data_IF_332591197294
#
_entry.id   IF_332591197294
#
_cell.length_a   1.000
_cell.length_b   1.000
_cell.length_c   1.000
_cell.angle_alpha   90.00
_cell.angle_beta   90.00
_cell.angle_gamma   90.00
#
_symmetry.space_group_name_H-M   'P 1'
#
loop_
_entity.id
_entity.type
_entity.pdbx_description
1 polymer ?
#
# COMPACT_ATOMS: atom_id res chain seq x y z
N UNK A 1 29.68 9.38 -25.54
CA UNK A 1 30.44 10.13 -24.14
C UNK A 1 29.73 10.51 -23.13
N UNK A 2 28.61 11.43 -22.91
CA UNK A 2 27.30 12.18 -22.37
C UNK A 2 26.92 10.83 -21.98
N UNK A 3 26.00 10.09 -23.19
CA UNK A 3 25.00 8.92 -22.44
C UNK A 3 25.35 7.83 -21.60
N UNK A 4 26.90 7.38 -21.84
CA UNK A 4 27.14 6.64 -21.01
C UNK A 4 27.66 6.98 -19.65
N UNK A 5 27.89 8.41 -19.19
CA UNK A 5 28.33 8.44 -18.03
C UNK A 5 26.93 8.96 -17.78
N UNK A 6 25.94 9.11 -18.26
CA UNK A 6 24.02 9.38 -17.73
C UNK A 6 23.56 8.03 -17.21
N UNK A 7 23.96 7.00 -18.18
CA UNK A 7 23.67 5.22 -17.99
C UNK A 7 24.31 5.00 -16.90
N UNK A 8 25.30 4.95 -16.48
CA UNK A 8 26.28 4.40 -15.30
C UNK A 8 25.74 5.61 -14.12
N UNK A 9 25.72 6.85 -13.95
CA UNK A 9 24.80 7.41 -12.74
C UNK A 9 23.42 7.23 -12.50
N UNK A 10 22.71 7.08 -13.12
CA UNK A 10 21.50 6.41 -13.15
C UNK A 10 21.58 4.99 -12.47
N UNK A 11 22.62 4.19 -13.05
CA UNK A 11 22.85 2.73 -12.33
C UNK A 11 23.40 2.54 -11.03
N UNK A 12 24.38 3.56 -10.76
CA UNK A 12 24.54 3.81 -9.65
C UNK A 12 23.44 3.84 -8.75
N UNK A 13 22.11 4.97 -8.91
CA UNK A 13 21.48 5.63 -8.37
C UNK A 13 20.31 4.08 -8.18
N UNK A 14 20.14 3.28 -9.31
CA UNK A 14 19.38 2.07 -8.82
C UNK A 14 19.63 1.16 -7.64
N UNK A 15 21.05 0.77 -7.70
CA UNK A 15 21.56 0.13 -6.67
C UNK A 15 21.96 0.88 -5.10
N UNK A 16 21.79 1.84 -5.19
CA UNK A 16 21.62 2.79 -3.72
C UNK A 16 20.09 3.45 -3.58
N UNK A 17 19.44 3.09 -4.60
CA UNK A 17 17.66 3.71 -4.28
C UNK A 17 17.64 5.04 -4.02
N UNK A 18 18.71 5.46 -4.56
CA UNK A 18 18.68 7.32 -3.90
C UNK A 18 18.30 7.99 -5.58
N UNK A 19 17.02 8.55 -5.55
CA UNK A 19 16.62 9.69 -6.24
C UNK A 19 17.58 10.64 -6.81
N UNK A 20 17.76 11.23 -6.00
CA UNK A 20 18.87 12.80 -6.09
C UNK A 20 19.34 12.56 -7.16
N UNK A 21 20.13 12.06 -7.71
CA UNK A 21 20.77 12.17 -8.68
C UNK A 21 20.09 12.67 -9.90
N UNK A 22 19.50 11.48 -10.07
CA UNK A 22 18.65 11.37 -11.32
C UNK A 22 17.11 12.74 -11.09
N UNK A 23 16.78 13.08 -10.23
CA UNK A 23 16.14 14.44 -9.85
C UNK A 23 16.90 15.84 -10.68
N UNK A 24 18.03 15.67 -9.79
CA UNK A 24 18.84 16.96 -10.46
C UNK A 24 19.52 17.32 -11.75
N UNK A 25 19.55 15.91 -12.26
CA UNK A 25 20.06 16.22 -13.56
C UNK A 25 18.46 16.42 -14.81
N UNK A 26 17.30 16.09 -14.18
CA UNK A 26 15.81 16.05 -14.87
C UNK A 26 15.12 17.45 -14.75
N UNK A 27 15.46 18.20 -13.40
CA UNK A 27 15.16 19.76 -12.91
C UNK A 27 15.87 20.62 -13.84
N UNK A 28 17.49 20.14 -14.19
CA UNK A 28 18.43 21.38 -14.80
C UNK A 28 18.02 21.33 -16.10
N UNK A 29 17.26 19.81 -17.05
CA UNK A 29 17.06 19.58 -18.62
C UNK A 29 15.91 20.77 -18.75
N UNK A 30 16.26 21.56 -19.66
CA UNK A 30 14.77 21.45 -20.86
C UNK A 30 13.60 20.87 -20.96
N UNK A 31 12.73 21.44 -21.39
CA UNK A 31 11.05 20.52 -21.43
C UNK A 31 11.12 19.79 -22.85
N UNK A 32 12.31 20.07 -23.72
CA UNK A 32 12.18 19.23 -24.76
C UNK A 32 13.60 18.42 -24.74
N UNK A 33 14.08 18.27 -24.08
CA UNK A 33 15.47 17.53 -24.18
C UNK A 33 16.19 16.00 -23.87
N UNK A 34 16.69 15.82 -24.80
CA UNK A 34 17.08 14.44 -24.79
C UNK A 34 17.33 13.86 -23.23
N UNK A 35 17.67 14.63 -22.49
CA UNK A 35 17.97 13.73 -20.97
C UNK A 35 16.67 13.28 -20.81
N UNK A 36 15.42 13.23 -20.62
CA UNK A 36 14.12 12.85 -20.79
C UNK A 36 14.14 11.80 -20.67
N UNK A 37 14.59 11.33 -22.31
CA UNK A 37 14.32 10.20 -23.26
C UNK A 37 15.18 9.71 -22.62
N UNK A 38 16.52 10.08 -22.22
CA UNK A 38 17.64 8.86 -22.07
C UNK A 38 16.89 8.27 -20.75
N UNK A 39 16.63 9.29 -19.87
CA UNK A 39 16.54 8.44 -18.42
C UNK A 39 15.10 7.84 -18.54
N UNK A 40 13.94 8.06 -19.10
CA UNK A 40 12.77 7.54 -19.51
C UNK A 40 13.00 5.78 -20.13
N UNK A 41 13.96 5.98 -21.19
CA UNK A 41 14.50 4.81 -21.82
C UNK A 41 15.55 4.02 -20.68
N UNK A 42 16.63 4.30 -19.80
CA UNK A 42 17.12 3.65 -19.19
C UNK A 42 16.42 3.24 -18.57
N UNK A 43 15.23 3.89 -17.29
CA UNK A 43 14.13 3.51 -16.48
C UNK A 43 13.69 1.89 -16.68
N UNK A 44 12.96 2.47 -18.17
CA UNK A 44 12.28 1.62 -18.97
C UNK A 44 13.40 -0.40 -19.03
N UNK A 45 14.46 0.21 -19.54
CA UNK A 45 15.16 -1.07 -20.31
C UNK A 45 15.91 -1.69 -19.09
N UNK A 46 16.07 -0.68 -17.85
CA UNK A 46 16.39 -1.72 -16.41
C UNK A 46 14.93 -2.06 -15.87
N UNK A 47 14.17 -1.74 -15.85
CA UNK A 47 13.01 -2.71 -15.47
C UNK A 47 12.72 -3.66 -16.42
N UNK A 48 12.36 -3.42 -17.24
CA UNK A 48 12.26 -5.00 -18.27
C UNK A 48 13.44 -5.84 -18.33
N UNK A 49 14.76 -5.60 -18.26
CA UNK A 49 15.99 -6.28 -17.95
C UNK A 49 15.60 -7.43 -16.43
N UNK A 50 15.37 -6.64 -15.58
CA UNK A 50 14.95 -6.59 -13.74
C UNK A 50 13.97 -7.39 -13.39
N UNK A 51 12.70 -6.94 -14.01
CA UNK A 51 11.63 -7.93 -14.00
C UNK A 51 11.49 -8.86 -14.73
N UNK A 52 12.49 -9.23 -15.44
CA UNK A 52 12.12 -10.59 -16.45
C UNK A 52 13.10 -12.11 -15.10
N UNK A 53 13.41 -11.69 -14.02
CA UNK A 53 13.95 -12.28 -12.89
C UNK A 53 13.43 -11.75 -11.86
N UNK A 54 12.20 -11.88 -11.77
CA UNK A 54 12.27 -10.51 -10.24
C UNK A 54 12.46 -11.12 -8.99
N UNK A 55 12.80 -13.05 -9.08
CA UNK A 55 13.07 -13.05 -7.84
C UNK A 55 13.95 -12.88 -7.54
N UNK A 56 15.17 -12.65 -8.73
CA UNK A 56 16.58 -12.56 -8.52
C UNK A 56 17.07 -11.12 -7.96
N UNK A 57 16.24 -10.49 -8.95
CA UNK A 57 16.54 -8.85 -9.04
C UNK A 57 15.21 -7.98 -8.06
N UNK A 58 14.66 -8.60 -7.16
CA UNK A 58 13.20 -7.72 -6.34
C UNK A 58 14.27 -6.49 -5.77
N UNK A 59 14.97 -6.73 -5.20
CA UNK A 59 15.65 -5.73 -4.65
C UNK A 59 15.81 -3.93 -5.20
N UNK A 60 16.57 -4.26 -6.86
CA UNK A 60 17.10 -3.56 -7.32
C UNK A 60 15.49 -3.08 -8.22
N UNK A 61 14.75 -3.89 -8.37
CA UNK A 61 13.42 -3.25 -9.10
C UNK A 61 13.00 -2.75 -7.64
N UNK A 62 12.68 -3.20 -6.65
CA UNK A 62 11.88 -2.16 -5.60
C UNK A 62 12.45 -0.85 -5.28
N UNK A 63 14.38 -0.73 -5.60
CA UNK A 63 14.94 0.72 -5.51
C UNK A 63 14.17 1.62 -6.76
N UNK A 64 14.55 0.98 -7.86
CA UNK A 64 13.93 1.53 -9.15
C UNK A 64 12.09 2.13 -9.30
N UNK A 65 11.38 1.28 -8.43
CA UNK A 65 10.36 1.49 -8.27
C UNK A 65 10.01 2.91 -7.35
N UNK A 66 11.02 2.96 -5.90
CA UNK A 66 11.12 4.33 -5.17
C UNK A 66 11.65 5.22 -5.93
N UNK A 67 12.43 4.96 -6.89
CA UNK A 67 13.21 6.56 -7.64
C UNK A 67 12.12 7.08 -8.37
N UNK A 68 10.95 6.05 -9.23
CA UNK A 68 9.94 6.12 -10.21
C UNK A 68 9.26 7.23 -9.62
N UNK A 69 8.75 7.05 -8.11
CA UNK A 69 7.32 7.57 -7.20
C UNK A 69 8.51 9.03 -7.10
N UNK A 70 9.27 9.22 -7.12
CA UNK A 70 10.09 10.69 -7.40
C UNK A 70 10.27 11.29 -8.71
N UNK A 71 10.60 11.20 -9.70
CA UNK A 71 10.74 11.33 -11.18
C UNK A 71 9.41 11.26 -11.96
N UNK A 72 8.40 10.63 -11.23
CA UNK A 72 7.22 10.67 -12.73
C UNK A 72 6.39 11.99 -13.16
N UNK A 73 6.82 12.58 -11.89
CA UNK A 73 5.92 13.99 -11.64
C UNK A 73 6.50 14.60 -12.81
N UNK A 74 8.08 14.21 -13.16
CA UNK A 74 8.62 15.40 -14.23
C UNK A 74 8.25 14.23 -15.27
N UNK A 75 8.66 13.13 -15.53
CA UNK A 75 8.67 12.17 -16.71
C UNK A 75 6.83 12.20 -17.60
N UNK A 76 6.45 12.80 -16.68
CA UNK A 76 4.78 13.09 -16.75
C UNK A 76 4.24 13.99 -17.65
N UNK A 77 5.26 14.94 -18.29
CA UNK A 77 5.12 15.86 -18.92
C UNK A 77 5.06 15.63 -20.27
N UNK A 78 5.89 14.84 -20.82
CA UNK A 78 5.56 13.71 -21.85
C UNK A 78 5.44 12.70 -22.14
N UNK A 79 3.63 12.16 -22.84
CA UNK A 79 3.18 10.61 -22.97
C UNK A 79 3.72 9.68 -23.43
N UNK A 80 4.91 10.26 -24.56
CA UNK A 80 5.40 8.88 -24.61
C UNK A 80 6.25 8.46 -24.29
N UNK A 81 7.30 9.07 -23.62
CA UNK A 81 7.91 8.94 -21.65
C UNK A 81 7.03 7.91 -21.08
N UNK A 82 6.31 8.20 -20.61
CA UNK A 82 5.25 7.90 -19.68
C UNK A 82 4.57 6.58 -20.11
N UNK A 83 3.93 6.47 -21.46
CA UNK A 83 3.42 5.68 -21.88
C UNK A 83 4.52 4.06 -21.65
N UNK A 84 5.87 4.20 -21.86
CA UNK A 84 6.30 3.27 -22.02
C UNK A 84 7.07 2.84 -20.25
N UNK A 85 7.21 3.99 -19.49
CA UNK A 85 6.80 3.54 -18.27
C UNK A 85 5.78 2.65 -17.73
N UNK A 86 4.49 3.32 -17.97
CA UNK A 86 3.37 2.49 -17.75
C UNK A 86 3.28 1.30 -18.25
N UNK A 87 3.53 0.85 -19.52
CA UNK A 87 3.59 -0.76 -19.75
C UNK A 87 4.66 -1.23 -18.59
N UNK A 88 5.85 -1.11 -18.46
CA UNK A 88 6.73 -1.66 -17.44
C UNK A 88 5.67 -1.92 -16.16
N UNK A 89 5.44 -1.04 -15.56
CA UNK A 89 4.44 -0.87 -14.28
C UNK A 89 3.38 -1.80 -14.62
N UNK A 90 2.31 -1.94 -15.88
CA UNK A 90 1.23 -2.65 -16.18
C UNK A 90 1.74 -4.46 -16.15
N UNK A 91 3.05 -4.97 -16.60
CA UNK A 91 3.65 -5.93 -16.97
C UNK A 91 4.24 -5.92 -15.95
N UNK A 92 5.20 -5.59 -14.29
CA UNK A 92 5.30 -5.96 -13.14
C UNK A 92 4.04 -6.25 -12.90
N UNK A 93 3.28 -5.46 -12.66
CA UNK A 93 1.69 -5.99 -11.80
C UNK A 93 1.18 -6.83 -12.00
N UNK A 94 1.34 -7.29 -13.10
CA UNK A 94 0.58 -8.74 -14.08
C UNK A 94 1.89 -10.20 -13.47
N UNK A 95 2.32 -9.76 -12.83
CA UNK A 95 3.57 -11.48 -12.75
C UNK A 95 2.55 -12.26 -11.36
N UNK A 96 2.76 -13.37 -11.91
CA UNK A 96 2.20 -14.41 -10.73
C UNK A 96 2.41 -14.24 -9.66
N UNK A 97 4.10 -14.29 -9.77
CA UNK A 97 4.91 -14.26 -8.06
C UNK A 97 5.50 -12.96 -7.43
N UNK A 98 5.27 -11.62 -8.23
CA UNK A 98 5.23 -10.54 -7.29
C UNK A 98 4.60 -10.45 -6.21
N UNK A 99 6.27 -9.93 -5.58
CA UNK A 99 5.92 -9.48 -3.64
C UNK A 99 4.84 -8.51 -4.08
N UNK A 100 3.56 -8.38 -2.61
CA UNK A 100 2.56 -7.41 -2.47
C UNK A 100 3.58 -6.14 -2.54
N UNK A 101 4.87 -5.56 -1.85
CA UNK A 101 5.42 -4.64 -1.87
C UNK A 101 5.68 -4.00 -3.44
N UNK A 102 5.60 -4.53 -3.95
CA UNK A 102 6.95 -4.42 -6.05
C UNK A 102 5.33 -4.17 -6.21
N UNK A 103 4.28 -4.79 -6.05
CA UNK A 103 2.71 -4.84 -7.04
C UNK A 103 2.38 -3.85 -6.25
N UNK A 104 2.68 -3.44 -5.05
CA UNK A 104 2.00 -1.94 -4.63
C UNK A 104 2.59 -0.38 -5.01
N UNK A 105 3.97 -0.57 -5.05
CA UNK A 105 4.35 0.19 -6.03
C UNK A 105 4.79 0.72 -7.34
N UNK A 106 4.20 -0.36 -8.38
CA UNK A 106 4.23 -0.57 -9.45
C UNK A 106 2.51 0.07 -9.86
N UNK A 107 1.52 -0.55 -9.51
CA UNK A 107 0.16 0.33 -9.50
C UNK A 107 0.12 1.33 -8.99
N UNK A 108 1.10 1.81 -7.50
CA UNK A 108 0.75 3.21 -6.96
C UNK A 108 1.65 4.45 -8.08
N UNK A 109 2.80 3.95 -9.15
CA UNK A 109 3.22 4.60 -9.76
C UNK A 109 2.40 5.00 -10.87
N UNK A 110 1.59 3.79 -11.61
CA UNK A 110 1.05 3.63 -12.66
C UNK A 110 -0.32 4.81 -12.94
N UNK A 111 -0.69 4.45 -11.51
CA UNK A 111 -2.05 5.31 -11.07
C UNK A 111 -1.19 7.40 -10.90
N UNK A 112 -0.38 7.42 -10.91
CA UNK A 112 0.32 8.66 -10.64
C UNK A 112 -0.07 9.50 -12.40
N UNK A 113 0.80 7.90 -13.31
CA UNK A 113 0.71 8.40 -14.42
C UNK A 113 -0.60 8.25 -15.30
N UNK A 114 -1.49 7.78 -14.77
CA UNK A 114 -2.47 7.44 -15.19
C UNK A 114 -3.63 8.56 -14.82
N UNK A 115 -3.26 9.38 -13.58
CA UNK A 115 -4.18 10.65 -13.23
C UNK A 115 -4.35 11.60 -14.44
N UNK A 116 -5.48 11.71 -14.38
CA UNK A 116 -6.12 12.65 -15.53
C UNK A 116 -6.44 12.17 -16.52
N UNK A 117 -7.83 11.80 -17.15
CA UNK A 117 -7.86 11.32 -18.46
C UNK A 117 -6.90 11.34 -19.74
N UNK A 118 -5.70 11.17 -19.63
CA UNK A 118 -4.81 11.52 -20.51
C UNK A 118 -4.38 10.59 -21.53
N UNK A 119 -3.62 11.26 -22.66
CA UNK A 119 -3.19 10.44 -24.04
C UNK A 119 -2.68 8.72 -23.21
N UNK A 120 -2.31 8.71 -22.30
CA UNK A 120 -1.57 7.39 -21.75
C UNK A 120 -2.99 6.37 -21.07
N UNK A 121 -3.72 7.04 -20.91
CA UNK A 121 -4.64 5.98 -20.16
C UNK A 121 -5.64 5.59 -21.42
N UNK A 122 -5.79 6.17 -22.77
CA UNK A 122 -6.35 6.16 -23.86
C UNK A 122 -5.32 5.18 -24.38
N UNK A 123 -4.16 5.25 -24.57
CA UNK A 123 -3.58 4.64 -25.34
C UNK A 123 -3.87 3.07 -24.03
N UNK A 124 -3.18 2.92 -23.35
CA UNK A 124 -3.39 1.87 -22.08
C UNK A 124 -4.84 0.86 -22.61
N UNK A 125 -5.85 1.33 -22.88
CA UNK A 125 -7.12 0.35 -23.03
C UNK A 125 -7.28 0.29 -24.37
N UNK A 126 -6.90 0.90 -25.06
CA UNK A 126 -7.07 0.77 -27.39
C UNK A 126 -5.84 -0.19 -27.48
N UNK A 127 -4.29 -0.29 -26.84
CA UNK A 127 -3.50 -1.07 -27.58
C UNK A 127 -3.69 -2.72 -27.25
N UNK A 128 -4.08 -3.36 -28.23
CA UNK A 128 -4.31 -4.29 -28.69
C UNK A 128 -3.41 -5.77 -27.70
N UNK A 129 -1.52 -5.31 -27.43
CA UNK A 129 -0.56 -5.90 -27.05
C UNK A 129 -1.04 -5.82 -25.60
N UNK A 130 -1.79 -4.97 -25.05
CA UNK A 130 -2.43 -4.90 -23.56
C UNK A 130 -3.05 -5.63 -22.94
N UNK A 131 -4.40 -5.92 -23.64
CA UNK A 131 -5.63 -6.50 -23.42
C UNK A 131 -5.51 -7.31 -22.36
N UNK A 132 -4.47 -8.21 -22.40
CA UNK A 132 -4.34 -9.45 -21.94
C UNK A 132 -3.71 -9.08 -20.56
N UNK A 133 -3.12 -8.18 -20.05
CA UNK A 133 -2.48 -7.66 -18.80
C UNK A 133 -3.61 -6.92 -17.96
N UNK A 134 -4.54 -6.09 -18.60
CA UNK A 134 -5.36 -5.63 -18.21
C UNK A 134 -6.44 -6.62 -17.46
N UNK A 135 -6.73 -7.61 -18.33
CA UNK A 135 -7.60 -8.69 -17.77
C UNK A 135 -6.76 -9.36 -16.85
N UNK A 136 -5.79 -9.56 -16.89
CA UNK A 136 -4.79 -10.15 -15.43
C UNK A 136 -4.89 -9.57 -14.09
N UNK A 137 -4.58 -8.12 -14.24
CA UNK A 137 -4.76 -7.17 -13.68
C UNK A 137 -6.07 -6.99 -12.57
N UNK A 138 -7.29 -6.96 -13.56
CA UNK A 138 -8.64 -6.59 -13.15
C UNK A 138 -9.02 -8.41 -12.27
N UNK A 139 -8.98 -9.59 -12.13
CA UNK A 139 -8.94 -10.78 -12.29
C UNK A 139 -8.02 -11.27 -10.69
N UNK A 140 -6.57 -9.98 -10.84
CA UNK A 140 -5.81 -10.48 -9.62
C UNK A 140 -6.44 -9.37 -8.22
N UNK A 141 -7.08 -8.62 -8.83
CA UNK A 141 -7.86 -7.60 -7.66
C UNK A 141 -8.42 -8.45 -6.42
N UNK A 142 -9.41 -9.53 -6.70
CA UNK A 142 -9.78 -9.84 -5.14
C UNK A 142 -8.70 -10.77 -4.21
N UNK A 143 -7.53 -10.94 -5.27
CA UNK A 143 -6.69 -12.36 -4.92
C UNK A 143 -5.20 -11.50 -3.65
N UNK A 144 -5.39 -10.25 -3.84
CA UNK A 144 -4.71 -10.34 -3.28
C UNK A 144 -4.66 -9.19 -1.69
N UNK A 145 -3.91 -10.01 -1.19
CA UNK A 145 -3.71 -9.54 0.53
C UNK A 145 -3.42 -8.42 1.06
N UNK A 146 -3.58 -7.32 0.43
CA UNK A 146 -3.43 -6.33 1.04
C UNK A 146 -4.28 -4.88 0.63
N UNK A 147 -5.18 -4.46 1.67
CA UNK A 147 -6.00 -3.45 1.19
C UNK A 147 -5.65 -2.38 0.20
N UNK A 148 -4.20 -1.72 0.28
CA UNK A 148 -3.92 -0.65 0.12
C UNK A 148 -3.47 -0.84 -1.18
N UNK A 149 -2.78 -1.85 -1.85
CA UNK A 149 -2.49 -2.48 -2.70
C UNK A 149 -3.64 -3.08 -3.81
N UNK A 150 -5.05 -3.69 -2.83
CA UNK A 150 -6.15 -3.29 -3.99
C UNK A 150 -6.52 -2.28 -4.54
N UNK A 151 -6.50 -0.92 -2.99
CA UNK A 151 -7.15 0.16 -3.47
C UNK A 151 -6.65 0.81 -4.95
N UNK A 152 -4.90 0.40 -5.04
CA UNK A 152 -4.48 1.08 -6.07
C UNK A 152 -4.80 0.03 -7.29
N UNK A 153 -4.65 -1.09 -7.38
CA UNK A 153 -5.54 -1.43 -8.42
C UNK A 153 -6.80 -1.03 -8.69
N UNK A 154 -7.50 -1.16 -8.23
CA UNK A 154 -9.30 -1.30 -7.91
C UNK A 154 -9.27 0.90 -8.70
N UNK A 155 -8.08 1.74 -8.15
CA UNK A 155 -7.81 2.89 -8.91
C UNK A 155 -7.34 2.78 -10.60
N UNK A 156 -6.54 1.91 -10.60
CA UNK A 156 -6.08 1.49 -12.34
C UNK A 156 -7.27 1.52 -12.72
N UNK A 157 -8.08 0.06 -12.23
CA UNK A 157 -8.76 -0.07 -13.40
C UNK A 157 -10.37 0.81 -13.47
N UNK A 158 -10.55 1.76 -12.41
CA UNK A 158 -10.94 2.99 -12.67
C UNK A 158 -10.63 4.06 -14.02
N UNK A 159 -9.50 3.91 -14.38
CA UNK A 159 -8.61 4.61 -15.34
C UNK A 159 -9.24 4.08 -16.53
N UNK A 160 -8.59 2.51 -16.41
CA UNK A 160 -9.35 2.58 -18.17
C UNK A 160 -10.64 2.04 -18.56
N UNK A 161 -11.96 2.13 -17.28
CA UNK A 161 -13.25 1.91 -17.57
C UNK A 161 -13.92 3.73 -17.60
N UNK A 162 -13.12 4.54 -17.39
CA UNK A 162 -13.44 6.04 -16.85
C UNK A 162 -13.53 6.70 -18.41
N UNK A 163 -14.75 7.16 -18.78
CA UNK A 163 -15.35 7.63 -20.31
C UNK A 163 -14.53 6.38 -21.53
N UNK A 164 -14.86 5.40 -21.14
CA UNK A 164 -14.79 4.12 -21.99
C UNK A 164 -16.33 3.51 -22.56
N UNK A 165 -16.31 3.54 -23.73
CA UNK A 165 -17.23 2.90 -24.21
C UNK A 165 -17.60 1.13 -24.15
N UNK A 166 -16.61 0.46 -23.80
CA UNK A 166 -16.40 -0.88 -23.82
C UNK A 166 -16.48 -1.12 -22.49
N UNK A 167 -16.53 -0.19 -21.11
CA UNK A 167 -16.90 -0.15 -19.73
C UNK A 167 -17.75 -1.44 -19.36
N UNK A 168 -18.75 -1.78 -19.76
CA UNK A 168 -19.71 -3.09 -20.03
C UNK A 168 -18.68 -4.56 -19.84
N UNK A 169 -18.12 -4.54 -21.26
CA UNK A 169 -17.00 -5.38 -21.63
C UNK A 169 -15.68 -5.69 -20.72
N UNK A 170 -15.08 -4.72 -20.15
CA UNK A 170 -14.48 -4.94 -19.11
C UNK A 170 -14.45 -5.64 -17.61
N UNK A 171 -15.88 -4.88 -17.04
CA UNK A 171 -16.12 -5.25 -15.83
C UNK A 171 -16.70 -6.74 -15.70
N UNK A 172 -17.75 -7.00 -16.79
CA UNK A 172 -18.14 -8.24 -17.28
C UNK A 172 -16.83 -9.42 -16.93
N UNK A 173 -15.73 -8.89 -17.87
CA UNK A 173 -14.62 -9.57 -17.87
C UNK A 173 -13.78 -10.27 -16.95
N UNK A 174 -13.35 -9.14 -15.99
CA UNK A 174 -13.12 -8.92 -14.40
C UNK A 174 -13.94 -9.67 -12.88
N UNK A 175 -15.28 -9.58 -13.56
CA UNK A 175 -16.32 -9.75 -12.44
C UNK A 175 -17.33 -10.88 -13.34
N UNK A 176 -16.85 -12.00 -13.83
CA UNK A 176 -17.98 -12.83 -14.54
C UNK A 176 -19.12 -13.42 -14.20
N UNK A 177 -19.00 -13.79 -12.38
CA UNK A 177 -20.27 -14.21 -11.92
C UNK A 177 -20.35 -13.52 -10.91
N UNK A 178 -20.02 -11.99 -10.84
CA UNK A 178 -20.40 -11.16 -9.69
C UNK A 178 -21.31 -10.06 -9.88
N UNK A 179 -22.92 -10.24 -10.32
CA UNK A 179 -23.60 -9.25 -10.59
C UNK A 179 -23.67 -7.84 -9.86
N UNK A 180 -23.33 -8.64 -8.76
CA UNK A 180 -23.40 -6.97 -7.67
C UNK A 180 -22.25 -5.96 -7.84
N UNK A 181 -20.90 -6.88 -7.51
CA UNK A 181 -19.90 -6.16 -7.98
C UNK A 181 -19.57 -5.40 -9.21
N UNK A 182 -20.28 -5.79 -10.31
CA UNK A 182 -20.49 -5.67 -11.70
C UNK A 182 -21.34 -4.36 -11.37
N UNK A 183 -22.17 -4.20 -10.52
CA UNK A 183 -23.36 -3.37 -10.61
C UNK A 183 -22.84 -2.26 -9.76
N UNK A 184 -21.76 -2.23 -8.71
CA UNK A 184 -21.54 -1.19 -8.39
C UNK A 184 -20.60 -0.62 -8.72
N UNK A 185 -19.59 -1.61 -9.11
CA UNK A 185 -18.54 -0.75 -10.66
C UNK A 185 -19.01 -0.17 -11.46
N UNK A 186 -20.32 -0.33 -11.85
CA UNK A 186 -20.92 0.42 -13.40
C UNK A 186 -21.22 1.85 -12.97
N UNK A 187 -21.85 1.69 -11.14
CA UNK A 187 -22.48 2.85 -11.09
C UNK A 187 -21.45 3.93 -10.01
N UNK A 188 -20.20 4.07 -9.97
CA UNK A 188 -19.68 4.27 -8.90
C UNK A 188 -19.21 6.15 -9.53
N UNK A 189 -19.42 6.67 -8.39
CA UNK A 189 -19.13 8.26 -8.05
C UNK A 189 -17.65 8.63 -8.48
N UNK A 190 -17.26 9.22 -8.76
CA UNK A 190 -16.14 9.89 -9.38
C UNK A 190 -15.87 11.04 -7.73
N UNK A 191 -17.24 12.03 -7.71
CA UNK A 191 -16.93 12.37 -6.68
C UNK A 191 -17.07 12.23 -5.22
N UNK A 192 -17.09 10.59 -5.12
CA UNK A 192 -17.54 10.10 -3.39
C UNK A 192 -16.24 8.77 -3.70
N UNK A 193 -15.17 9.16 -4.33
CA UNK A 193 -14.12 7.61 -4.48
C UNK A 193 -14.35 6.81 -3.77
N UNK A 194 -13.34 7.76 -2.69
CA UNK A 194 -12.72 7.35 -1.65
C UNK A 194 -13.84 6.24 -0.26
N UNK A 195 -15.27 6.70 -0.11
CA UNK A 195 -16.01 5.94 0.21
C UNK A 195 -16.59 5.31 -0.84
N UNK A 196 -16.94 5.21 -2.18
CA UNK A 196 -17.21 3.94 -3.05
C UNK A 196 -16.41 3.03 -2.89
N UNK A 197 -15.39 3.22 -3.36
CA UNK A 197 -13.96 2.25 -3.73
C UNK A 197 -13.99 1.42 -2.33
N UNK A 198 -14.14 1.78 -1.06
CA UNK A 198 -14.68 1.52 -0.12
C UNK A 198 -15.48 -0.17 0.30
N UNK A 199 -16.79 0.86 -0.26
CA UNK A 199 -17.69 0.18 -0.57
C UNK A 199 -17.69 -1.55 -1.08
N UNK A 200 -17.29 -0.95 -2.63
CA UNK A 200 -16.46 -1.95 -3.73
C UNK A 200 -15.78 -3.43 -3.06
N UNK A 201 -14.62 -2.63 -2.65
CA UNK A 201 -13.64 -3.71 -2.32
C UNK A 201 -13.94 -4.31 -1.13
N UNK A 202 -15.09 -3.66 -0.34
CA UNK A 202 -15.09 -4.59 1.19
C UNK A 202 -16.14 -5.36 0.32
N UNK A 203 -16.88 -5.08 -0.77
CA UNK A 203 -17.84 -6.15 -1.41
C UNK A 203 -17.11 -7.59 -2.05
N UNK A 204 -16.16 -6.83 -3.22
CA UNK A 204 -15.31 -8.03 -3.53
C UNK A 204 -14.68 -8.93 -2.52
N UNK A 205 -14.35 -8.25 -1.23
CA UNK A 205 -13.57 -9.61 -0.42
C UNK A 205 -14.71 -10.31 0.54
N UNK A 206 -15.88 -9.67 0.66
CA UNK A 206 -16.62 -10.49 1.28
C UNK A 206 -17.13 -11.51 0.31
N UNK A 207 -17.32 -11.91 -1.09
CA UNK A 207 -17.55 -12.51 -1.91
C UNK A 207 -16.44 -13.60 -2.11
N UNK A 208 -15.03 -13.45 -2.20
CA UNK A 208 -14.27 -14.72 -1.84
C UNK A 208 -14.28 -15.54 -1.15
N UNK A 209 -14.24 -16.80 -1.46
CA UNK A 209 -14.12 -17.77 -0.45
C UNK A 209 -13.53 -17.98 0.38
N UNK A 210 -11.64 -17.60 -0.11
CA UNK A 210 -10.45 -17.42 0.94
C UNK A 210 -9.87 -16.14 1.05
N UNK A 211 -10.88 -15.20 1.54
CA UNK A 211 -10.07 -13.65 1.32
C UNK A 211 -8.77 -13.75 1.99
N UNK A 212 -7.68 -12.96 1.78
CA UNK A 212 -6.44 -12.36 2.17
C UNK A 212 -6.59 -11.30 2.67
N UNK A 213 -7.32 -10.85 2.72
CA UNK A 213 -7.70 -9.19 2.86
C UNK A 213 -9.25 -9.08 4.06
N UNK A 214 -9.02 -8.71 5.62
CA UNK A 214 -10.56 -8.70 6.08
C UNK A 214 -10.52 -7.20 6.42
N UNK A 215 -11.50 -6.96 6.87
CA UNK A 215 -12.19 -5.25 7.57
C UNK A 215 -12.81 -5.49 8.26
N UNK A 216 -12.79 -5.18 9.68
CA UNK A 216 -12.99 -4.49 10.49
C UNK A 216 -13.82 -3.34 11.11
N UNK A 217 -15.10 -2.98 11.06
CA UNK A 217 -15.06 -2.24 11.95
C UNK A 217 -14.83 -1.40 13.54
N UNK A 218 -13.78 -1.33 13.62
CA UNK A 218 -13.45 -0.75 15.04
C UNK A 218 -14.50 0.48 15.78
N UNK A 219 -15.32 0.54 16.86
CA UNK A 219 -15.51 1.77 17.61
C UNK A 219 -14.77 2.76 18.13
N UNK A 220 -12.98 2.65 17.95
CA UNK A 220 -12.24 3.50 18.50
C UNK A 220 -11.30 2.57 18.51
N UNK A 221 -9.74 3.87 18.31
CA UNK A 221 -8.52 3.34 17.74
C UNK A 221 -7.83 4.89 18.65
N UNK A 222 -6.85 4.05 19.20
CA UNK A 222 -5.83 4.80 20.05
C UNK A 222 -4.46 4.07 20.04
N UNK A 223 -3.47 5.69 20.32
CA UNK A 223 -1.78 5.71 19.82
C UNK A 223 -1.79 6.01 21.50
N UNK A 224 -1.34 5.08 22.42
CA UNK A 224 -1.37 5.44 23.39
C UNK A 224 -2.85 5.72 24.61
N UNK A 225 -2.65 7.43 24.63
CA UNK A 225 -4.35 7.64 24.52
C UNK A 225 -4.64 8.72 24.62
N UNK A 226 -4.46 8.86 23.12
CA UNK A 226 -4.60 9.35 22.24
C UNK A 226 -5.54 8.77 21.41
N UNK A 227 -6.80 9.20 21.22
CA UNK A 227 -7.97 8.39 20.30
C UNK A 227 -7.79 8.80 18.87
N UNK A 228 -7.60 8.45 17.96
CA UNK A 228 -7.43 8.36 16.70
C UNK A 228 -9.62 9.00 15.92
N UNK A 229 -9.35 9.96 14.89
CA UNK A 229 -10.37 10.45 14.73
C UNK A 229 -10.49 9.58 13.13
N UNK A 230 -12.16 9.03 12.49
CA UNK A 230 -12.59 8.36 11.31
C UNK A 230 -12.58 9.14 10.49
N UNK A 231 -12.75 8.96 9.41
CA UNK A 231 -12.98 9.52 8.16
C UNK A 231 -14.26 9.99 7.89
N UNK A 232 -14.87 11.05 7.25
CA UNK A 232 -16.71 11.57 7.29
C UNK A 232 -17.19 10.62 6.47
N UNK A 233 -18.22 9.77 6.78
CA UNK A 233 -18.92 8.91 6.46
C UNK A 233 -18.72 7.57 6.05
N UNK A 234 -17.40 7.16 6.34
CA UNK A 234 -16.67 5.54 7.07
C UNK A 234 -17.14 5.04 8.27
N UNK A 235 -16.99 3.79 8.50
CA UNK A 235 -16.91 3.09 9.75
C UNK A 235 -15.39 3.29 10.21
N UNK A 236 -14.93 2.88 10.89
CA UNK A 236 -12.99 3.14 10.96
C UNK A 236 -13.13 1.56 10.94
N UNK A 237 -12.73 1.51 9.87
CA UNK A 237 -12.36 0.08 9.08
C UNK A 237 -10.85 -0.39 9.47
N UNK A 238 -10.57 -1.53 10.05
CA UNK A 238 -9.03 -1.87 10.56
C UNK A 238 -8.97 -3.13 9.45
N UNK A 239 -7.99 -2.98 8.19
CA UNK A 239 -8.04 -4.16 7.41
C UNK A 239 -6.70 -5.04 7.85
N UNK A 240 -7.03 -6.25 7.96
CA UNK A 240 -6.00 -7.61 7.97
C UNK A 240 -5.85 -7.50 7.00
N UNK A 241 -4.08 -7.68 6.59
CA UNK A 241 -3.68 -7.92 5.55
C UNK A 241 -2.96 -9.17 5.83
N UNK A 242 -2.65 -9.97 4.85
CA UNK A 242 -2.34 -11.56 4.82
C UNK A 242 -0.64 -11.18 4.00
N UNK A 243 -0.97 -10.78 2.87
CA UNK A 243 -0.13 -10.86 1.78
C UNK A 243 1.37 -9.74 2.80
N UNK A 244 0.95 -8.26 2.83
CA UNK A 244 1.61 -7.66 3.31
C UNK A 244 1.98 -8.02 4.99
N UNK A 245 1.31 -9.01 5.71
CA UNK A 245 1.94 -8.95 6.86
C UNK A 245 1.32 -8.27 8.21
N UNK A 246 0.48 -7.13 8.07
CA UNK A 246 -0.06 -6.08 8.59
C UNK A 246 -1.20 -6.11 8.79
N UNK A 247 -1.65 -5.06 9.95
CA UNK A 247 -3.31 -4.66 10.22
C UNK A 247 -2.60 -2.99 9.66
N UNK A 248 -3.59 -2.24 8.71
CA UNK A 248 -3.65 -1.36 8.19
C UNK A 248 -5.23 -0.01 8.70
N UNK A 249 -5.19 0.99 8.57
CA UNK A 249 -6.09 1.48 8.46
C UNK A 249 -6.17 2.96 8.11
N UNK A 250 -7.28 4.04 7.97
CA UNK A 250 -7.02 5.72 7.56
C UNK A 250 -7.37 6.27 8.72
N UNK A 251 -6.90 6.93 9.40
CA UNK A 251 -7.39 8.22 10.47
C UNK A 251 -7.49 9.98 9.48
N UNK A 252 -7.89 11.07 10.32
CA UNK A 252 -7.69 12.19 9.91
C UNK A 252 -6.29 12.08 10.59
N UNK A 253 -6.27 13.42 10.06
CA UNK A 253 -4.45 13.79 9.62
C UNK A 253 -4.61 14.74 11.11
N UNK A 254 -3.26 14.93 11.76
CA UNK A 254 -3.15 15.70 13.06
C UNK A 254 -2.98 17.31 12.72
N UNK A 255 -2.45 17.65 11.84
CA UNK A 255 -2.13 18.82 11.59
C UNK A 255 -3.15 19.65 10.96
N UNK A 256 -4.27 19.18 10.64
CA UNK A 256 -5.15 19.81 9.39
C UNK A 256 -6.14 20.14 10.85
N UNK A 257 -6.66 21.62 11.36
CA UNK A 257 -7.43 22.56 12.02
C UNK A 257 -8.81 22.65 11.72
N UNK A 258 -8.61 22.27 10.52
CA UNK A 258 -10.16 22.40 9.72
C UNK A 258 -10.88 21.48 9.45
N UNK A 259 -12.09 20.82 10.18
CA UNK A 259 -12.97 19.23 10.13
C UNK A 259 -13.47 19.27 8.92
N UNK A 260 -13.57 20.69 7.79
CA UNK A 260 -14.02 19.99 6.66
C UNK A 260 -13.05 19.37 5.87
N UNK A 261 -12.08 19.28 6.14
CA UNK A 261 -10.42 18.77 4.99
C UNK A 261 -10.92 17.58 5.19
N UNK A 262 -10.91 16.99 4.43
CA UNK A 262 -10.30 15.04 3.76
C UNK A 262 -9.21 15.28 4.01
N UNK A 263 -8.44 15.63 4.67
CA UNK A 263 -6.84 14.94 5.20
C UNK A 263 -6.86 14.21 6.09
N UNK A 264 -6.38 12.61 5.49
CA UNK A 264 -6.16 11.60 5.48
C UNK A 264 -4.71 10.98 5.91
N UNK A 265 -4.42 10.03 6.53
CA UNK A 265 -2.85 9.55 6.68
C UNK A 265 -3.17 7.89 6.85
N UNK A 266 -2.54 6.74 6.18
CA UNK A 266 -2.85 5.32 6.62
C UNK A 266 -1.46 5.20 7.42
N UNK A 267 -2.39 4.50 8.49
CA UNK A 267 -1.44 3.86 9.90
C UNK A 267 -1.80 2.39 9.00
N UNK A 268 -0.04 1.94 9.01
CA UNK A 268 0.72 0.44 9.55
C UNK A 268 0.94 -0.14 10.02
N UNK A 269 0.94 -1.28 10.55
CA UNK A 269 1.37 -1.76 11.71
C UNK A 269 1.54 -3.23 11.22
N UNK A 270 3.15 -2.83 10.31
CA UNK A 270 3.88 -4.62 10.09
C UNK A 270 4.00 -5.59 11.25
N UNK A 271 4.25 -6.48 11.14
CA UNK A 271 4.19 -7.66 12.02
C UNK A 271 5.77 -7.98 12.58
N UNK A 272 6.39 -7.25 11.84
CA UNK A 272 7.88 -6.68 12.41
C UNK A 272 8.27 -5.73 13.23
N UNK A 273 6.99 -5.29 13.20
CA UNK A 273 6.61 -3.85 14.19
C UNK A 273 6.34 -4.23 15.70
N UNK A 274 5.83 -5.36 15.84
CA UNK A 274 4.88 -5.60 16.61
C UNK A 274 5.92 -6.66 17.81
N UNK A 275 6.25 -6.31 19.34
CA UNK A 275 6.99 -6.88 20.16
C UNK A 275 5.79 -7.82 20.76
N UNK A 276 4.60 -7.43 20.99
CA UNK A 276 3.41 -8.45 21.33
C UNK A 276 1.91 -7.68 21.18
N UNK A 277 1.19 -8.25 21.03
CA UNK A 277 -0.46 -8.49 21.50
C UNK A 277 -1.17 -9.09 22.30
N UNK A 278 -1.97 -8.38 22.35
CA UNK A 278 -3.32 -9.01 23.40
C UNK A 278 -4.89 -8.54 23.04
N UNK A 279 -6.02 -9.78 22.93
CA UNK A 279 -7.24 -9.55 22.87
C UNK A 279 -8.27 -9.67 24.20
N UNK A 280 -8.45 -8.72 24.69
CA UNK A 280 -9.49 -8.78 25.96
C UNK A 280 -10.83 -8.72 25.79
N UNK A 281 -11.85 -9.35 26.22
CA UNK A 281 -13.16 -9.78 26.47
C UNK A 281 -13.67 -8.33 27.18
N UNK A 282 -14.47 -7.31 26.87
CA UNK A 282 -14.99 -6.25 28.33
C UNK A 282 -16.55 -6.76 27.84
N UNK A 283 -16.89 -7.83 28.70
CA UNK A 283 -18.25 -8.67 28.64
C UNK A 283 -19.55 -6.91 29.18
N UNK A 284 -19.31 -6.37 30.20
CA UNK A 284 -19.90 -5.20 30.68
C UNK A 284 -19.98 -4.26 29.57
N UNK A 285 -19.33 -3.94 28.71
CA UNK A 285 -19.41 -2.90 27.54
C UNK A 285 -19.47 -3.91 25.80
N UNK A 286 -20.13 -5.00 26.14
CA UNK A 286 -19.62 -6.21 25.00
C UNK A 286 -19.06 -5.35 24.17
N UNK A 287 -17.34 -5.67 24.27
CA UNK A 287 -16.41 -4.92 23.58
C UNK A 287 -15.13 -5.97 23.85
N UNK A 288 -14.71 -5.77 22.80
CA UNK A 288 -13.28 -6.74 22.47
C UNK A 288 -12.06 -5.47 22.76
N UNK A 289 -11.11 -5.80 23.38
CA UNK A 289 -10.42 -4.90 23.25
C UNK A 289 -8.54 -5.65 22.98
N UNK A 290 -8.47 -4.87 21.63
CA UNK A 290 -7.43 -5.14 21.17
C UNK A 290 -5.92 -4.48 21.44
N UNK A 291 -5.28 -4.95 22.43
CA UNK A 291 -3.63 -4.12 22.49
C UNK A 291 -2.30 -4.63 21.72
N UNK A 292 -1.97 -3.71 21.10
CA UNK A 292 -0.53 -4.00 20.36
C UNK A 292 0.92 -3.51 20.89
N UNK A 293 1.39 -3.86 21.17
CA UNK A 293 2.48 -3.38 21.78
C UNK A 293 3.94 -3.22 20.57
N UNK A 294 4.44 -1.87 20.24
CA UNK A 294 5.32 -2.50 19.13
C UNK A 294 6.75 -1.91 19.63
N UNK A 295 7.70 -2.45 18.90
CA UNK A 295 8.82 -2.18 19.63
C UNK A 295 9.93 -0.97 18.83
N UNK A 296 8.86 -0.07 18.68
CA UNK A 296 9.14 1.86 18.11
C UNK A 296 8.13 2.72 18.94
N UNK A 297 8.46 3.25 18.46
CA UNK A 297 7.03 4.70 19.42
C UNK A 297 6.17 4.97 17.87
N UNK A 298 4.87 5.16 18.22
CA UNK A 298 3.73 5.28 17.65
C UNK A 298 3.88 6.61 16.75
N UNK A 299 4.66 7.21 16.89
CA UNK A 299 5.09 8.30 16.21
C UNK A 299 5.50 8.22 14.90
N UNK A 300 6.02 6.94 15.07
CA UNK A 300 6.85 5.96 13.10
C UNK A 300 5.39 5.76 12.60
N UNK A 301 4.39 5.59 13.31
CA UNK A 301 3.26 5.26 12.20
C UNK A 301 2.38 6.08 11.44
N UNK A 302 2.75 7.15 11.21
CA UNK A 302 1.91 8.52 11.43
C UNK A 302 3.07 9.23 10.38
N UNK A 303 2.48 10.06 9.32
CA UNK A 303 3.38 10.97 8.62
C UNK A 303 3.51 11.92 9.39
N UNK A 304 2.49 12.57 10.06
CA UNK A 304 2.16 13.91 10.54
C UNK A 304 3.52 13.83 11.91
N UNK A 305 3.98 14.73 11.66
CA UNK A 305 4.97 14.98 13.06
C UNK A 305 3.89 15.15 14.44
N UNK A 306 3.88 14.45 15.52
CA UNK A 306 3.31 14.04 16.33
C UNK A 306 4.49 13.46 17.66
N UNK A 307 4.96 14.48 17.91
CA UNK A 307 6.22 14.58 19.25
C UNK A 307 5.49 14.03 20.08
N UNK A 308 4.09 14.24 20.62
CA UNK A 308 3.30 13.94 21.75
C UNK A 308 2.86 11.93 21.41
N UNK A 309 3.67 11.66 20.72
CA UNK A 309 3.33 9.96 19.88
C UNK A 309 5.09 9.36 20.66
N UNK A 310 6.38 9.86 20.70
CA UNK A 310 7.02 9.64 20.88
C UNK A 310 7.67 8.83 22.33
N UNK A 311 6.73 9.23 23.82
CA UNK A 311 6.80 8.06 24.18
C UNK A 311 5.80 6.95 24.36
N UNK A 312 4.88 6.90 23.18
CA UNK A 312 4.36 5.69 23.61
C UNK A 312 4.19 4.57 22.76
N UNK A 313 4.71 3.73 22.50
CA UNK A 313 4.64 2.19 21.31
C UNK A 313 3.07 1.28 21.44
N UNK A 314 1.66 1.60 22.21
CA UNK A 314 1.37 1.21 22.35
C UNK A 314 -0.20 1.49 21.38
N UNK A 315 -0.88 0.56 20.48
CA UNK A 315 -2.05 0.66 20.38
C UNK A 315 -2.97 0.28 20.72
N UNK A 316 -4.02 0.62 20.89
CA UNK A 316 -5.48 0.12 21.05
C UNK A 316 -6.64 0.36 20.02
N UNK A 317 -7.25 -1.00 19.83
CA UNK A 317 -8.41 -0.74 18.98
C UNK A 317 -9.39 -1.34 19.86
N UNK A 318 -10.55 -0.83 19.80
CA UNK A 318 -12.04 -1.30 19.92
C UNK A 318 -13.13 -1.63 19.01
N UNK A 319 -13.26 -3.20 19.15
CA UNK A 319 -14.28 -3.71 18.49
C UNK A 319 -15.52 -4.40 19.46
N UNK A 320 -16.70 -4.66 18.75
CA UNK A 320 -17.76 -5.29 19.01
C UNK A 320 -17.63 -6.76 19.52
N UNK A 321 -17.93 -7.16 20.25
CA UNK A 321 -17.85 -8.34 20.65
C UNK A 321 -17.96 -9.90 19.87
N UNK A 322 -18.83 -9.25 18.81
CA UNK A 322 -19.14 -10.51 17.83
C UNK A 322 -18.25 -10.81 16.82
N UNK A 323 -17.12 -9.87 16.67
CA UNK A 323 -16.32 -10.01 15.45
C UNK A 323 -15.09 -10.98 15.84
N UNK A 324 -14.49 -12.06 15.18
CA UNK A 324 -13.50 -12.72 15.56
C UNK A 324 -12.01 -12.27 14.80
N UNK A 325 -11.50 -11.05 15.44
CA UNK A 325 -10.06 -10.80 15.15
C UNK A 325 -9.01 -11.44 15.39
N UNK A 326 -8.82 -12.48 16.69
CA UNK A 326 -7.76 -13.29 16.97
C UNK A 326 -7.61 -14.05 15.67
N UNK A 327 -8.81 -15.44 15.26
CA UNK A 327 -7.98 -15.98 14.21
C UNK A 327 -7.21 -15.26 13.09
N UNK A 328 -7.18 -13.91 12.67
CA UNK A 328 -6.63 -13.32 11.80
C UNK A 328 -5.70 -12.40 12.96
N UNK A 329 -5.20 -11.99 13.51
CA UNK A 329 -4.31 -11.49 14.19
C UNK A 329 -3.25 -13.08 14.55
N UNK A 330 -3.44 -14.06 14.67
CA UNK A 330 -3.07 -14.92 14.23
C UNK A 330 -2.30 -15.51 13.28
N UNK A 331 -2.74 -15.23 12.45
CA UNK A 331 -2.35 -15.65 10.68
C UNK A 331 -1.14 -14.25 10.29
N UNK A 332 -1.26 -13.37 11.15
CA UNK A 332 -0.73 -11.97 10.65
C UNK A 332 0.87 -12.07 11.92
N UNK A 333 0.36 -12.04 12.43
CA UNK A 333 1.07 -11.72 13.80
C UNK A 333 1.97 -12.93 14.42
N UNK A 334 1.01 -14.11 14.80
CA UNK A 334 1.68 -15.53 15.31
C UNK A 334 0.81 -15.37 16.20
N UNK A 335 1.49 -16.46 17.14
CA UNK A 335 0.56 -16.22 18.67
C UNK A 335 1.06 -15.32 19.15
N UNK A 336 -0.16 -15.01 20.56
CA UNK A 336 -0.32 -13.98 21.40
C UNK A 336 0.76 -14.27 22.09
N UNK A 337 1.95 -13.72 22.95
CA UNK A 337 2.62 -13.86 23.62
C UNK A 337 1.61 -13.69 25.17
N UNK A 338 1.81 -14.97 25.76
CA UNK A 338 0.89 -14.60 27.07
C UNK A 338 1.80 -14.39 27.76
N UNK A 339 1.48 -13.36 28.21
CA UNK A 339 2.10 -12.44 29.55
C UNK A 339 1.59 -13.20 30.69
N UNK A 340 2.09 -13.94 31.60
CA UNK A 340 1.49 -15.34 32.62
C UNK A 340 0.87 -13.61 33.69
N UNK A 341 -0.19 -13.75 33.96
CA UNK A 341 -0.58 -12.80 35.34
C UNK A 341 -0.03 -13.67 36.56
N UNK A 342 1.00 -12.03 36.76
CA UNK A 342 1.13 -12.85 37.95
C UNK A 342 0.26 -12.41 38.91
N UNK A 343 -0.70 -12.72 39.16
CA UNK A 343 -1.53 -13.11 40.39
C UNK A 343 -0.97 -14.25 40.74
N UNK A 344 0.07 -14.98 41.49
CA UNK A 344 0.33 -15.96 42.27
C UNK A 344 1.70 -15.62 43.13
N UNK A 345 1.70 -15.22 44.57
CA UNK A 345 2.11 -15.15 45.64
C UNK A 345 3.56 -15.93 45.91
N UNK A 346 4.72 -15.87 46.09
CA UNK A 346 5.77 -16.29 46.56
C UNK A 346 6.17 -17.88 46.56
N UNK A 347 6.52 -18.17 45.90
CA UNK A 347 7.57 -19.62 46.59
C UNK A 347 8.69 -19.97 45.35
N UNK A 348 9.73 -19.76 46.27
CA UNK A 348 11.13 -20.26 45.60
C UNK A 348 11.19 -21.25 44.65
N UNK A 349 12.05 -21.22 43.88
CA UNK A 349 12.50 -22.76 42.78
C UNK A 349 12.83 -22.27 41.81
N UNK A 350 14.31 -22.41 41.63
CA UNK A 350 15.53 -22.32 40.51
C UNK A 350 15.08 -22.95 39.96
N UNK A 351 14.92 -22.89 38.25
CA UNK A 351 15.71 -23.81 37.04
C UNK A 351 15.92 -22.81 36.10
N UNK A 352 16.95 -22.15 35.56
CA UNK A 352 17.61 -21.98 34.44
C UNK A 352 17.60 -22.88 33.54
N UNK A 353 16.08 -22.69 32.63
CA UNK A 353 17.08 -23.08 31.18
C UNK A 353 16.88 -22.13 30.10
N UNK A 354 18.24 -22.41 29.97
CA UNK A 354 19.27 -21.75 28.31
C UNK A 354 18.82 -22.09 27.38
N UNK A 355 17.89 -21.08 26.43
CA UNK A 355 17.86 -21.46 25.15
C UNK A 355 18.93 -20.45 24.50
N UNK A 356 19.53 -21.38 23.76
CA UNK A 356 20.37 -21.65 22.58
C UNK A 356 20.18 -20.70 21.20
N UNK A 357 21.20 -19.48 21.29
CA UNK A 357 21.46 -18.48 20.47
C UNK A 357 22.14 -19.31 19.44
N UNK A 358 21.21 -19.82 18.30
CA UNK A 358 22.26 -19.20 17.06
C UNK A 358 22.13 -18.12 16.61
N UNK A 359 23.06 -17.16 16.70
CA UNK A 359 23.15 -15.96 15.56
C UNK A 359 23.67 -16.66 14.32
N UNK A 360 22.84 -16.17 13.46
CA UNK A 360 22.66 -16.10 11.77
C UNK A 360 22.85 -14.66 11.89
N UNK A 361 23.36 -13.72 11.62
CA UNK A 361 24.06 -12.72 11.52
C UNK A 361 22.85 -11.72 10.96
N UNK A 362 22.51 -10.81 11.78
CA UNK A 362 21.64 -10.08 11.47
C UNK A 362 22.21 -9.03 10.85
N UNK A 363 21.64 -9.05 9.25
CA UNK A 363 21.81 -7.33 8.85
C UNK A 363 20.77 -6.54 9.16
N UNK A 364 21.21 -5.33 9.86
CA UNK A 364 21.06 -3.89 10.04
C UNK A 364 20.63 -3.24 8.67
N UNK A 365 19.64 -3.68 8.16
CA UNK A 365 19.07 -2.68 7.21
C UNK A 365 17.90 -1.81 7.82
N UNK A 366 17.91 -0.88 8.33
CA UNK A 366 17.52 0.49 9.22
C UNK A 366 16.70 0.83 8.05
N UNK A 367 15.29 0.15 7.58
CA UNK A 367 14.25 0.28 6.94
C UNK A 367 13.07 1.77 7.32
N UNK A 368 13.88 3.24 7.94
CA UNK A 368 13.06 4.01 8.14
C UNK A 368 12.51 4.70 7.08
N UNK A 369 12.76 4.68 5.51
CA UNK A 369 12.31 5.49 4.92
C UNK A 369 11.76 4.97 3.94
N UNK A 370 11.08 3.70 3.88
CA UNK A 370 9.96 3.21 2.82
C UNK A 370 8.36 3.74 3.68
N UNK A 371 8.66 4.40 4.70
CA UNK A 371 7.14 4.85 4.99
C UNK A 371 6.37 6.05 5.11
N UNK A 372 7.06 6.72 4.51
CA UNK A 372 7.84 8.40 4.23
C UNK A 372 7.10 8.87 3.05
N UNK A 373 6.49 7.96 2.35
CA UNK A 373 6.41 8.41 0.63
C UNK A 373 4.67 8.63 0.93
N UNK A 374 4.35 9.97 1.15
CA UNK A 374 3.50 11.39 0.74
C UNK A 374 2.38 10.55 0.06
N UNK A 375 1.19 10.27 1.18
CA UNK A 375 -0.33 10.34 0.31
C UNK A 375 -0.52 12.10 -0.21
N UNK A 376 -0.66 11.99 -1.36
CA UNK A 376 -1.56 13.25 -1.51
C UNK A 376 -2.80 12.68 -1.78
N UNK A 377 -3.98 13.42 -0.84
CA UNK A 377 -4.95 13.93 -1.57
C UNK A 377 -5.86 13.74 -2.42
N UNK A 378 -6.59 12.74 -3.18
CA UNK A 378 -7.68 12.77 -4.07
C UNK A 378 -7.96 14.72 -4.02
N UNK A 379 -6.84 15.34 -3.51
CA UNK A 379 -7.35 16.88 -3.65
C UNK A 379 -8.22 16.81 -5.76
N UNK A 380 -9.25 16.97 -5.46
CA UNK A 380 -10.76 18.01 -6.65
C UNK A 380 -9.45 17.54 -7.72
N UNK A 381 -10.16 15.90 -8.19
CA UNK A 381 -10.62 16.09 -9.96
C UNK A 381 -11.33 17.84 -10.35
N UNK A 382 -10.59 18.66 -10.10
CA UNK A 382 -10.88 20.15 -11.11
C UNK A 382 -10.89 20.19 -12.42
N UNK A 383 -12.34 19.66 -13.11
CA UNK A 383 -12.37 19.82 -14.59
C UNK A 383 -11.93 21.22 -14.93
#
# INVERSE_FOLDING_TARGET
MFRQELDALIDDAFLEGNSLPIKNILHEAPEDDEHLEIVAQKIAESLNLYSADLNQNEAIVKNILKILTDVIPILKTNPEQSAVIAECMLKIATEERVHVNILRCAVYNLNIILKDDGPVSRWLRNEESLEGFLLILGRKLPMVGDFECQSHIFETLCYIVYNNENKHKWIQSWFTDDEKTRSMFLNWDLEHFAVESRKILNQINRRELNPRTYAFAATAVYLGNVQLGKLNGLEFWIDFNYDSRSISFFCKDFEVEDQDSECWETVVIPSDSVESYSVQKKEDIKSIELRITLNCSCSNLLLSPTPFLESTNLVRMIFWIYVDISSHLKLIFGDPVILANNHAVNSQGSQRTRKVSHSVDAFEIVDQDVSKNIFFVINKLEM
#
